data_IF_075871840462
#
_entry.id   IF_075871840462
#
_cell.length_a   1.000
_cell.length_b   1.000
_cell.length_c   1.000
_cell.angle_alpha   90.00
_cell.angle_beta   90.00
_cell.angle_gamma   90.00
#
_symmetry.space_group_name_H-M   'P 1'
#
loop_
_entity.id
_entity.type
_entity.pdbx_description
1 polymer ?
#
# COMPACT_ATOMS: atom_id res chain seq x y z
N UNK A 1 17.30 39.66 16.13
CA UNK A 1 17.98 38.79 14.82
C UNK A 1 16.78 37.98 14.55
N UNK A 2 15.86 38.53 13.98
CA UNK A 2 14.85 37.43 13.63
C UNK A 2 15.85 36.46 11.89
N UNK A 3 16.26 35.06 12.56
CA UNK A 3 16.87 34.01 11.54
C UNK A 3 15.76 33.76 10.53
N UNK A 4 15.81 34.83 9.03
CA UNK A 4 15.02 34.60 8.00
C UNK A 4 15.88 32.97 7.65
N UNK A 5 14.56 31.90 7.79
CA UNK A 5 14.98 30.59 7.18
C UNK A 5 14.85 30.78 5.78
N UNK A 6 15.73 30.23 5.03
CA UNK A 6 15.72 30.62 3.68
C UNK A 6 14.92 28.95 3.14
N UNK A 7 13.51 29.32 2.76
CA UNK A 7 12.89 27.88 2.05
C UNK A 7 13.76 27.50 0.54
N UNK A 8 14.56 26.56 0.88
CA UNK A 8 15.32 26.19 -0.41
C UNK A 8 13.50 25.56 -1.38
N UNK A 9 13.93 25.16 -2.67
CA UNK A 9 12.99 24.81 -3.70
C UNK A 9 13.06 23.26 -3.56
N UNK A 10 14.73 22.65 -3.48
CA UNK A 10 14.88 21.68 -3.33
C UNK A 10 16.13 21.68 -1.57
N UNK A 11 15.32 21.19 -0.85
CA UNK A 11 15.56 20.78 0.66
C UNK A 11 17.19 20.10 0.62
N UNK A 12 18.08 20.63 1.33
CA UNK A 12 19.27 19.83 1.82
C UNK A 12 18.97 18.47 2.16
N UNK A 13 19.31 17.09 1.32
CA UNK A 13 18.98 16.00 1.92
C UNK A 13 19.93 15.66 3.93
N UNK A 14 18.94 15.88 4.47
CA UNK A 14 18.53 15.34 5.75
C UNK A 14 19.87 14.42 6.07
N UNK A 15 20.76 14.74 7.06
CA UNK A 15 21.98 13.97 7.55
C UNK A 15 21.11 11.89 7.77
N UNK A 16 20.40 12.74 8.64
CA UNK A 16 19.69 11.18 8.94
C UNK A 16 19.54 10.43 8.03
N UNK A 17 19.24 10.75 6.69
CA UNK A 17 18.84 9.88 5.71
C UNK A 17 20.29 9.90 4.59
N UNK A 18 21.04 10.16 4.84
CA UNK A 18 22.53 10.00 3.81
C UNK A 18 23.15 9.24 5.08
N UNK A 19 23.15 8.63 6.38
CA UNK A 19 23.51 7.99 7.18
C UNK A 19 22.87 6.78 7.60
N UNK A 20 21.55 6.44 6.87
CA UNK A 20 20.92 4.98 6.82
C UNK A 20 20.85 4.90 5.50
N UNK A 21 21.31 5.62 4.18
CA UNK A 21 21.54 5.09 2.92
C UNK A 21 22.97 3.96 3.26
N UNK A 22 23.77 5.17 3.60
CA UNK A 22 25.36 4.49 3.84
C UNK A 22 25.16 3.64 4.73
N UNK A 23 24.72 3.10 5.30
CA UNK A 23 24.76 2.21 6.29
C UNK A 23 23.28 0.77 5.95
N UNK A 24 23.34 1.47 4.99
CA UNK A 24 22.23 0.14 4.13
C UNK A 24 20.52 -0.23 5.25
N UNK A 25 20.42 1.04 6.41
CA UNK A 25 19.27 0.76 7.17
C UNK A 25 18.32 2.03 6.72
N UNK A 26 18.41 2.01 5.92
CA UNK A 26 16.91 2.60 4.83
C UNK A 26 15.86 2.43 4.64
N UNK A 27 14.71 2.54 4.52
CA UNK A 27 13.70 1.61 4.11
C UNK A 27 12.71 2.73 4.05
N UNK A 28 11.48 2.24 2.47
CA UNK A 28 11.17 3.16 2.07
C UNK A 28 9.78 2.76 2.03
N UNK A 29 8.87 3.53 2.39
CA UNK A 29 7.33 2.98 3.03
C UNK A 29 6.40 4.15 1.50
N UNK A 30 5.78 2.84 0.72
CA UNK A 30 5.03 3.54 -0.37
C UNK A 30 3.71 3.46 -0.08
N UNK A 31 2.82 4.64 0.13
CA UNK A 31 1.59 4.74 -0.05
C UNK A 31 0.53 4.69 -1.28
N UNK A 32 -0.07 5.41 -1.59
CA UNK A 32 -1.49 4.60 -2.82
C UNK A 32 -1.09 5.77 -3.63
N UNK A 33 -0.36 6.88 -3.69
CA UNK A 33 0.01 8.07 -4.22
C UNK A 33 0.49 7.74 -5.28
N UNK A 34 2.08 6.91 -5.11
CA UNK A 34 3.11 6.39 -6.33
C UNK A 34 1.92 5.63 -6.98
N UNK A 35 1.12 4.22 -6.72
CA UNK A 35 0.50 4.13 -7.68
C UNK A 35 -0.63 4.56 -8.38
N UNK A 36 -0.53 5.54 -8.15
CA UNK A 36 -1.52 6.36 -8.68
C UNK A 36 -1.04 6.82 -10.21
N UNK A 37 0.05 7.62 -9.69
CA UNK A 37 1.00 7.83 -11.11
C UNK A 37 0.93 6.84 -12.00
N UNK A 38 0.78 5.75 -12.23
CA UNK A 38 0.66 4.22 -13.06
C UNK A 38 -0.93 4.65 -13.25
N UNK A 39 -2.28 5.64 -12.68
CA UNK A 39 -3.01 5.26 -12.89
C UNK A 39 -4.54 4.66 -12.00
N UNK A 40 -3.51 3.67 -10.98
CA UNK A 40 -4.25 3.07 -9.75
C UNK A 40 -5.26 3.84 -9.09
N UNK A 41 -6.47 3.62 -8.88
CA UNK A 41 -7.17 4.41 -7.95
C UNK A 41 -6.87 4.45 -6.35
N UNK A 42 -7.25 5.48 -6.03
CA UNK A 42 -6.84 5.51 -4.45
C UNK A 42 -8.57 4.59 -3.68
N UNK A 43 -8.35 4.76 -2.42
CA UNK A 43 -9.14 4.78 -1.82
C UNK A 43 -10.97 5.41 -1.97
N UNK A 44 -10.68 6.06 -2.16
CA UNK A 44 -11.89 7.49 -2.37
C UNK A 44 -12.67 7.16 -3.90
N UNK A 45 -11.51 7.10 -4.50
CA UNK A 45 -11.83 6.61 -5.88
C UNK A 45 -12.26 4.94 -6.25
N UNK A 46 -11.60 4.16 -5.27
CA UNK A 46 -12.05 3.14 -5.28
C UNK A 46 -13.50 2.75 -4.60
N UNK A 47 -13.82 3.35 -3.69
CA UNK A 47 -14.79 3.44 -2.94
C UNK A 47 -15.77 3.82 -3.89
N UNK A 48 -16.10 5.13 -4.58
CA UNK A 48 -16.79 5.65 -5.41
C UNK A 48 -17.29 4.21 -6.53
N UNK A 49 -16.36 3.81 -7.08
CA UNK A 49 -16.60 2.91 -8.21
C UNK A 49 -17.06 1.98 -7.52
N UNK A 50 -16.90 1.10 -6.46
CA UNK A 50 -17.63 0.15 -5.90
C UNK A 50 -19.03 0.66 -5.67
N UNK A 51 -19.37 1.65 -5.11
CA UNK A 51 -20.82 2.23 -4.88
C UNK A 51 -21.22 2.48 -6.43
N UNK A 52 -20.84 2.73 -7.21
CA UNK A 52 -21.68 2.46 -8.49
C UNK A 52 -21.81 1.44 -8.86
N UNK A 53 -21.08 0.08 -8.90
CA UNK A 53 -21.15 -1.18 -9.16
C UNK A 53 -22.23 -1.69 -8.35
N UNK A 54 -22.32 -1.39 -7.55
CA UNK A 54 -23.58 -1.40 -6.67
C UNK A 54 -24.84 -1.47 -7.26
N UNK A 55 -25.18 -0.28 -7.96
CA UNK A 55 -26.16 0.49 -8.62
C UNK A 55 -26.30 -0.12 -9.91
N UNK A 56 -24.91 -0.69 -10.62
CA UNK A 56 -25.22 -1.00 -11.88
C UNK A 56 -25.40 -2.69 -11.87
N UNK A 57 -25.68 -3.47 -10.96
CA UNK A 57 -25.88 -4.60 -10.72
C UNK A 57 -27.34 -4.84 -10.42
N UNK A 58 -27.66 -3.13 -9.44
CA UNK A 58 -29.39 -3.41 -9.28
C UNK A 58 -29.07 -3.74 -7.76
N UNK A 59 -28.43 -3.88 -7.31
CA UNK A 59 -28.30 -3.74 -5.32
C UNK A 59 -29.02 -2.61 -4.63
N UNK A 60 -28.27 -1.40 -5.08
CA UNK A 60 -28.89 -0.61 -4.53
C UNK A 60 -29.75 0.30 -5.25
N UNK A 61 -30.55 1.33 -4.88
CA UNK A 61 -31.20 2.78 -5.26
C UNK A 61 -30.33 3.41 -5.48
N UNK A 62 -30.93 4.51 -6.50
CA UNK A 62 -30.32 5.82 -6.50
C UNK A 62 -30.12 6.99 -5.24
N UNK A 63 -31.23 6.42 -4.32
CA UNK A 63 -31.45 7.03 -3.18
C UNK A 63 -29.83 6.68 -2.50
N UNK A 64 -30.00 5.25 -2.36
CA UNK A 64 -29.10 4.48 -1.60
C UNK A 64 -27.54 5.13 -2.04
N UNK A 65 -27.60 4.75 -3.35
CA UNK A 65 -26.22 5.74 -3.81
C UNK A 65 -26.20 6.97 -3.72
N UNK A 66 -27.03 7.65 -3.49
CA UNK A 66 -26.59 9.09 -2.82
C UNK A 66 -25.64 9.38 -1.83
N UNK A 67 -26.69 8.73 -0.89
CA UNK A 67 -26.56 8.90 0.65
C UNK A 67 -25.02 8.01 0.75
N UNK A 68 -24.87 6.81 -0.15
CA UNK A 68 -23.33 5.88 0.48
C UNK A 68 -22.55 7.28 -0.30
N UNK A 69 -22.42 7.79 -1.12
CA UNK A 69 -21.63 8.56 -1.32
C UNK A 69 -20.92 10.01 -1.08
N UNK A 70 -21.42 9.99 0.13
CA UNK A 70 -21.52 10.93 1.46
C UNK A 70 -20.90 10.62 2.66
N UNK A 71 -20.51 9.05 2.42
CA UNK A 71 -19.94 8.80 3.29
C UNK A 71 -18.32 8.92 3.55
N UNK A 72 -17.75 9.26 4.66
CA UNK A 72 -16.56 10.08 4.56
C UNK A 72 -15.68 8.47 5.28
N UNK A 73 -16.11 7.73 5.92
CA UNK A 73 -15.11 6.85 6.03
C UNK A 73 -15.25 5.39 4.97
N UNK A 74 -13.85 6.04 3.78
CA UNK A 74 -14.03 5.10 2.74
C UNK A 74 -13.75 3.35 3.10
N UNK A 75 -13.11 2.92 4.14
CA UNK A 75 -13.18 1.91 4.60
C UNK A 75 -14.41 0.96 4.35
N UNK A 76 -14.82 1.94 5.63
CA UNK A 76 -16.79 1.50 5.93
C UNK A 76 -17.35 1.16 4.68
N UNK A 77 -17.03 2.49 3.50
CA UNK A 77 -17.82 2.16 2.85
C UNK A 77 -17.43 1.17 1.42
N UNK A 78 -16.73 0.54 1.33
CA UNK A 78 -15.78 -0.92 0.73
C UNK A 78 -16.33 -1.81 1.40
N UNK A 79 -16.14 -1.61 2.46
CA UNK A 79 -16.73 -2.84 3.54
C UNK A 79 -18.54 -2.75 3.21
N UNK A 80 -19.14 -1.66 3.30
CA UNK A 80 -20.45 -1.84 2.82
C UNK A 80 -20.46 -2.98 1.36
N UNK A 81 -19.76 -2.10 0.20
CA UNK A 81 -19.91 -3.19 -0.71
C UNK A 81 -20.01 -4.15 -0.97
N UNK A 82 -18.41 -4.67 -0.37
CA UNK A 82 -18.34 -5.86 -0.05
C UNK A 82 -19.01 -6.99 0.41
N UNK A 83 -20.12 -7.09 0.90
CA UNK A 83 -21.41 -7.16 1.55
C UNK A 83 -22.37 -7.36 0.56
N UNK A 84 -22.50 -6.07 -0.27
CA UNK A 84 -23.44 -6.56 -1.42
C UNK A 84 -23.32 -7.04 -2.31
N UNK A 85 -22.17 -6.86 -2.60
CA UNK A 85 -22.18 -7.11 -4.08
C UNK A 85 -21.59 -8.78 -4.32
N UNK A 86 -21.65 -9.61 -5.23
CA UNK A 86 -21.38 -10.77 -5.40
C UNK A 86 -19.68 -10.66 -6.18
N UNK A 87 -18.79 -11.86 -5.49
CA UNK A 87 -17.56 -11.51 -4.84
C UNK A 87 -16.59 -11.59 -6.55
N UNK A 88 -16.93 -11.89 -7.74
CA UNK A 88 -16.70 -11.61 -8.53
C UNK A 88 -16.89 -10.17 -8.99
N UNK A 89 -17.99 -9.43 -8.81
CA UNK A 89 -18.04 -8.51 -9.25
C UNK A 89 -17.53 -7.33 -8.45
N UNK A 90 -17.39 -7.82 -6.72
CA UNK A 90 -16.26 -7.22 -6.18
C UNK A 90 -14.82 -7.13 -6.74
N UNK A 91 -14.41 -8.27 -7.01
CA UNK A 91 -12.96 -8.53 -7.21
C UNK A 91 -12.89 -7.80 -8.25
N UNK A 92 -13.81 -8.11 -9.69
CA UNK A 92 -13.53 -7.65 -10.77
C UNK A 92 -13.41 -6.34 -10.86
N UNK A 93 -14.24 -5.49 -10.18
CA UNK A 93 -13.70 -4.12 -9.62
C UNK A 93 -12.64 -3.45 -9.16
N UNK A 94 -12.17 -4.12 -7.99
CA UNK A 94 -11.00 -4.29 -7.37
C UNK A 94 -9.91 -4.45 -8.05
N UNK A 95 -9.69 -5.14 -8.95
CA UNK A 95 -8.72 -5.56 -10.15
C UNK A 95 -8.59 -4.70 -11.21
N UNK A 96 -9.60 -4.01 -11.80
CA UNK A 96 -9.79 -2.89 -12.40
C UNK A 96 -9.32 -1.66 -12.25
N UNK A 97 -9.06 -0.76 -10.38
CA UNK A 97 -8.95 0.08 -10.18
C UNK A 97 -7.46 -0.24 -9.97
N UNK A 98 -7.07 -1.80 -9.34
CA UNK A 98 -5.70 -1.65 -9.49
C UNK A 98 -5.11 -1.46 -10.76
N UNK A 99 -5.47 -1.57 -12.01
CA UNK A 99 -4.65 -1.79 -13.04
C UNK A 99 -4.18 -3.45 -13.16
N UNK A 100 -4.83 -4.22 -12.36
CA UNK A 100 -4.06 -5.89 -12.17
C UNK A 100 -3.63 -6.48 -13.65
N UNK A 101 -4.67 -6.02 -14.59
CA UNK A 101 -4.07 -6.78 -16.10
C UNK A 101 -3.03 -6.34 -16.70
N UNK A 102 -3.06 -5.23 -16.69
CA UNK A 102 -1.50 -4.50 -17.19
C UNK A 102 -0.77 -4.40 -16.53
N UNK A 103 -0.64 -4.69 -15.08
CA UNK A 103 0.40 -5.82 -14.19
C UNK A 103 1.69 -6.64 -14.98
N UNK A 104 0.46 -7.68 -15.50
CA UNK A 104 0.50 -8.82 -16.22
C UNK A 104 1.82 -8.25 -17.30
N UNK A 105 1.96 -7.47 -18.14
CA UNK A 105 2.65 -6.94 -19.31
C UNK A 105 2.95 -6.01 -19.47
N UNK A 106 3.45 -4.93 -18.39
CA UNK A 106 4.28 -4.02 -17.90
C UNK A 106 5.71 -4.74 -17.86
N UNK A 107 6.70 -4.10 -19.34
CA UNK A 107 7.95 -4.00 -19.04
C UNK A 107 8.49 -3.39 -17.86
N UNK A 108 9.71 -3.87 -17.31
CA UNK A 108 10.76 -3.85 -16.44
C UNK A 108 11.08 -2.06 -16.57
N UNK A 109 11.70 -1.81 -17.87
CA UNK A 109 11.97 -0.73 -18.68
C UNK A 109 10.84 0.25 -18.77
N UNK A 110 9.50 0.21 -18.23
CA UNK A 110 8.55 1.51 -18.81
C UNK A 110 8.94 2.25 -17.90
N UNK A 111 8.10 3.52 -18.50
CA UNK A 111 7.95 4.66 -17.88
C UNK A 111 7.43 4.90 -16.75
N UNK A 112 5.86 4.05 -16.90
CA UNK A 112 5.14 3.91 -15.26
C UNK A 112 6.15 3.57 -14.39
N UNK A 113 6.91 3.05 -14.36
CA UNK A 113 8.17 2.09 -13.20
C UNK A 113 8.72 3.05 -13.15
N UNK A 114 9.29 4.18 -13.47
CA UNK A 114 10.70 4.83 -13.19
C UNK A 114 10.46 5.82 -12.02
N UNK A 115 9.36 5.57 -11.32
CA UNK A 115 9.36 6.29 -9.36
C UNK A 115 10.14 4.82 -8.63
N UNK A 116 9.49 3.84 -9.45
CA UNK A 116 9.83 2.68 -8.03
C UNK A 116 11.31 2.55 -8.62
N UNK A 117 11.60 2.25 -9.82
CA UNK A 117 13.09 2.01 -9.77
C UNK A 117 14.32 3.32 -9.44
N UNK A 118 13.73 4.71 -9.19
CA UNK A 118 14.38 6.06 -8.75
C UNK A 118 14.80 5.13 -7.16
N UNK A 119 13.39 5.20 -6.41
CA UNK A 119 13.15 4.34 -5.03
C UNK A 119 14.14 3.53 -5.21
N UNK A 120 13.84 2.64 -5.45
CA UNK A 120 15.40 1.46 -5.84
C UNK A 120 16.48 1.56 -5.58
N UNK A 121 16.96 2.35 -6.14
CA UNK A 121 18.11 3.37 -5.89
C UNK A 121 18.77 4.05 -4.88
N UNK A 122 17.65 4.26 -3.93
CA UNK A 122 17.59 4.99 -2.68
C UNK A 122 17.71 4.17 -1.57
N UNK A 123 17.05 2.91 -1.76
CA UNK A 123 16.70 1.87 -0.55
C UNK A 123 16.43 0.29 -1.35
N UNK A 124 16.45 -0.59 -0.75
CA UNK A 124 16.64 -2.04 -0.82
C UNK A 124 15.45 -2.77 -0.10
N UNK A 125 15.10 -1.90 0.83
CA UNK A 125 14.23 -2.46 1.96
C UNK A 125 12.65 -1.50 1.47
N UNK A 126 11.70 -2.49 1.14
CA UNK A 126 10.45 -1.39 1.07
C UNK A 126 9.42 -2.17 2.21
N UNK A 127 7.89 -1.51 2.05
CA UNK A 127 7.13 -1.54 2.92
C UNK A 127 6.16 -0.68 2.34
N UNK A 128 4.40 -1.53 2.07
CA UNK A 128 3.55 -0.84 1.27
C UNK A 128 2.32 -1.46 2.08
N UNK A 129 1.07 -0.49 2.04
CA UNK A 129 -0.52 -0.71 2.17
C UNK A 129 -0.90 -1.16 0.29
N UNK A 130 -0.40 -0.53 -0.61
CA UNK A 130 -0.61 -1.17 -1.96
C UNK A 130 -0.92 -2.23 -2.39
N UNK A 131 -2.00 -2.77 -2.83
CA UNK A 131 -1.97 -3.58 -2.83
C UNK A 131 -2.00 -4.43 -4.15
N UNK A 132 -1.56 -3.51 -5.48
CA UNK A 132 -1.21 -3.82 -6.89
C UNK A 132 -0.06 -4.42 -6.88
N UNK A 133 0.57 -4.29 -8.19
CA UNK A 133 1.50 -5.33 -8.36
C UNK A 133 3.25 -5.10 -8.92
N UNK A 134 2.85 -3.40 -9.30
CA UNK A 134 3.77 -2.77 -10.36
C UNK A 134 5.29 -2.38 -9.20
N UNK A 135 5.09 -2.50 -8.36
CA UNK A 135 7.04 -2.62 -7.27
C UNK A 135 7.41 -3.62 -7.54
N UNK A 136 6.39 -4.98 -7.52
CA UNK A 136 6.43 -6.53 -7.28
C UNK A 136 7.57 -7.10 -8.94
N UNK A 137 7.33 -6.17 -9.54
CA UNK A 137 8.16 -6.41 -11.39
C UNK A 137 9.37 -6.05 -11.25
N UNK A 138 9.77 -5.14 -10.00
CA UNK A 138 11.44 -5.07 -9.72
C UNK A 138 11.85 -5.34 -8.36
N UNK A 139 10.95 -6.45 -7.86
CA UNK A 139 11.68 -7.37 -7.14
C UNK A 139 11.70 -8.74 -7.36
N UNK A 140 12.77 -9.48 -6.31
CA UNK A 140 12.83 -11.01 -6.52
C UNK A 140 11.15 -11.64 -5.95
N UNK A 141 10.88 -12.51 -6.64
CA UNK A 141 9.84 -13.08 -5.87
C UNK A 141 10.15 -13.89 -4.80
N UNK A 142 10.90 -13.99 -4.12
CA UNK A 142 11.42 -15.04 -3.09
C UNK A 142 11.66 -13.94 -1.65
N UNK A 143 12.01 -12.47 -2.21
CA UNK A 143 11.78 -11.10 -1.33
C UNK A 143 10.39 -10.46 -1.33
N UNK A 144 9.51 -10.77 -2.10
CA UNK A 144 8.25 -10.31 -1.78
C UNK A 144 7.33 -11.03 -0.51
N UNK A 145 7.10 -10.60 0.56
CA UNK A 145 6.46 -10.51 1.53
C UNK A 145 5.20 -10.58 1.68
N UNK A 146 4.49 -11.05 0.71
CA UNK A 146 3.04 -11.03 1.55
C UNK A 146 2.20 -11.79 2.45
N UNK A 147 1.53 -11.10 3.56
CA UNK A 147 0.93 -11.96 4.72
C UNK A 147 2.27 -12.11 5.58
N UNK A 148 2.59 -11.17 6.18
CA UNK A 148 3.75 -11.36 7.37
C UNK A 148 3.38 -12.20 8.57
N UNK A 149 1.84 -12.04 8.96
CA UNK A 149 1.38 -12.55 10.01
C UNK A 149 0.71 -14.10 9.85
N UNK A 150 1.35 -15.10 8.31
CA UNK A 150 0.71 -16.61 8.42
C UNK A 150 1.64 -16.88 9.50
N UNK A 151 0.95 -18.17 10.05
CA UNK A 151 1.43 -18.84 11.27
C UNK A 151 2.61 -19.70 11.35
N UNK A 152 3.15 -19.90 10.07
CA UNK A 152 4.65 -20.46 9.44
C UNK A 152 5.84 -19.34 9.35
N UNK A 153 5.22 -18.13 9.05
CA UNK A 153 6.00 -17.03 8.27
C UNK A 153 6.83 -16.06 9.93
N UNK A 154 6.02 -16.34 11.11
CA UNK A 154 6.18 -15.27 12.51
C UNK A 154 7.98 -16.13 12.70
N UNK A 155 8.31 -17.62 12.71
CA UNK A 155 10.04 -17.25 13.64
C UNK A 155 10.72 -16.79 11.93
N UNK A 156 10.41 -16.89 10.74
CA UNK A 156 11.69 -16.47 9.70
C UNK A 156 11.59 -14.67 9.91
N UNK A 157 10.54 -13.97 10.03
CA UNK A 157 11.01 -12.49 9.66
C UNK A 157 11.21 -12.52 11.11
N UNK A 158 11.32 -12.64 12.61
CA UNK A 158 11.48 -11.75 13.72
C UNK A 158 12.77 -12.40 13.63
N UNK A 159 13.74 -13.08 12.99
CA UNK A 159 15.06 -13.25 13.14
C UNK A 159 15.62 -11.97 12.44
N UNK A 160 16.28 -11.12 13.38
CA UNK A 160 17.25 -9.78 12.76
C UNK A 160 17.87 -10.37 12.05
N UNK A 161 18.41 -11.42 11.80
CA UNK A 161 19.42 -12.11 10.72
C UNK A 161 18.65 -12.35 9.54
N UNK A 162 17.49 -12.66 9.21
CA UNK A 162 16.75 -12.66 8.37
C UNK A 162 15.61 -11.82 7.29
N UNK A 163 16.23 -10.37 8.09
CA UNK A 163 15.87 -8.96 7.25
C UNK A 163 16.69 -8.98 6.14
N UNK A 164 16.79 -9.70 4.86
CA UNK A 164 17.65 -9.95 3.95
C UNK A 164 17.78 -8.08 3.35
N UNK A 165 18.48 -7.73 3.23
CA UNK A 165 18.67 -6.67 1.95
C UNK A 165 17.93 -6.85 0.84
N UNK A 166 16.88 -6.07 0.10
CA UNK A 166 15.89 -6.41 -0.87
C UNK A 166 14.84 -7.14 -0.48
N UNK A 167 13.95 -7.00 0.70
CA UNK A 167 12.68 -7.13 0.50
C UNK A 167 11.37 -6.34 0.53
N UNK A 168 10.33 -6.77 0.31
CA UNK A 168 8.89 -6.32 0.04
C UNK A 168 8.31 -6.58 0.72
N UNK A 169 7.30 -5.74 1.62
CA UNK A 169 6.38 -6.36 2.74
C UNK A 169 5.21 -5.89 2.60
N UNK A 170 4.16 -6.22 1.30
CA UNK A 170 2.91 -5.87 1.44
C UNK A 170 2.19 -6.35 2.53
N UNK A 171 1.50 -5.33 3.30
CA UNK A 171 1.06 -4.99 4.77
C UNK A 171 -0.33 -5.31 4.78
N UNK A 172 -0.83 -4.55 3.86
CA UNK A 172 -2.53 -4.83 2.81
C UNK A 172 -2.51 -6.20 2.00
N UNK A 173 -1.63 -7.22 2.17
CA UNK A 173 -1.98 -8.12 0.93
C UNK A 173 -1.52 -7.35 -0.50
N UNK A 174 -2.30 -8.55 -0.86
CA UNK A 174 -1.69 -7.94 -2.59
C UNK A 174 -3.10 -8.57 -3.65
N UNK A 175 -3.18 -8.27 -4.61
CA UNK A 175 -4.11 -8.15 -5.67
C UNK A 175 -4.48 -10.02 -6.04
N UNK A 176 -2.94 -10.45 -6.31
CA UNK A 176 -2.75 -11.84 -6.60
C UNK A 176 -3.33 -12.99 -5.24
N UNK A 177 -3.00 -12.31 -4.50
CA UNK A 177 -3.82 -12.85 -3.07
C UNK A 177 -4.94 -12.74 -2.28
N UNK A 178 -6.02 -12.85 -2.49
CA UNK A 178 -7.08 -12.02 -2.78
C UNK A 178 -7.96 -12.48 -1.02
N UNK A 179 -7.33 -13.51 -0.27
CA UNK A 179 -7.36 -14.03 0.83
C UNK A 179 -6.48 -12.94 2.01
N UNK A 180 -5.43 -12.37 1.43
CA UNK A 180 -4.75 -11.32 2.23
C UNK A 180 -5.30 -10.08 2.22
N UNK A 181 -5.97 -9.46 1.40
CA UNK A 181 -6.30 -8.29 1.10
C UNK A 181 -6.74 -7.78 2.45
N UNK A 182 -6.72 -6.05 2.90
CA UNK A 182 -6.88 -5.52 3.87
C UNK A 182 -7.95 -4.38 3.58
N UNK A 183 -9.17 -4.73 3.02
CA UNK A 183 -9.80 -3.58 2.26
C UNK A 183 -11.18 -3.56 2.95
N UNK A 184 -11.38 -4.59 3.93
CA UNK A 184 -12.84 -4.30 5.10
C UNK A 184 -12.65 -3.71 6.11
N UNK A 185 -13.29 -3.22 6.76
CA UNK A 185 -12.81 -3.04 8.13
C UNK A 185 -12.71 -4.05 9.50
N UNK A 186 -13.22 -5.21 9.08
CA UNK A 186 -13.44 -6.56 9.45
C UNK A 186 -11.88 -6.76 9.33
N UNK A 187 -11.31 -6.87 8.30
CA UNK A 187 -9.69 -7.16 8.07
C UNK A 187 -9.19 -6.02 8.25
N UNK A 188 -9.69 -5.05 8.21
CA UNK A 188 -8.29 -3.65 8.92
C UNK A 188 -8.05 -3.73 10.20
N UNK A 189 -9.61 -4.04 10.79
CA UNK A 189 -9.32 -4.33 12.35
C UNK A 189 -8.18 -5.38 13.04
N UNK A 190 -8.84 -6.74 12.42
CA UNK A 190 -7.80 -8.14 12.61
C UNK A 190 -6.65 -7.24 12.10
N UNK A 191 -6.07 -6.80 11.38
CA UNK A 191 -5.15 -6.61 11.32
C UNK A 191 -4.06 -5.94 12.03
N UNK A 192 -4.85 -4.76 12.70
CA UNK A 192 -4.09 -3.92 13.71
C UNK A 192 -4.32 -4.09 15.29
N UNK A 193 -4.99 -5.20 15.14
CA UNK A 193 -5.59 -5.32 16.61
C UNK A 193 -4.63 -6.73 16.73
N UNK A 194 -3.67 -6.85 15.52
CA UNK A 194 -2.53 -8.72 15.81
C UNK A 194 -1.36 -8.14 16.36
N UNK A 195 -1.11 -8.81 17.81
CA UNK A 195 0.00 -8.59 18.62
C UNK A 195 1.22 -9.01 17.53
N UNK A 196 1.22 -9.67 16.39
CA UNK A 196 2.69 -9.83 15.84
C UNK A 196 2.79 -8.74 14.93
N UNK A 197 1.58 -8.32 14.39
CA UNK A 197 1.71 -7.00 13.10
C UNK A 197 1.98 -5.92 14.19
N UNK A 198 1.92 -5.21 14.98
CA UNK A 198 2.28 -4.42 16.16
C UNK A 198 3.63 -4.60 16.75
N UNK A 199 4.06 -5.80 17.11
CA UNK A 199 5.45 -6.08 17.20
C UNK A 199 5.96 -6.09 15.85
N UNK A 200 6.07 -6.01 14.71
CA UNK A 200 6.56 -6.39 13.39
C UNK A 200 6.74 -4.76 12.64
N UNK A 201 6.31 -3.99 13.28
CA UNK A 201 5.77 -2.52 12.83
C UNK A 201 6.79 -1.95 13.50
N UNK A 202 6.59 -2.11 14.72
CA UNK A 202 7.75 -1.50 16.12
C UNK A 202 9.17 -1.49 15.70
N UNK A 203 9.22 -3.08 15.46
CA UNK A 203 10.35 -3.72 15.13
C UNK A 203 11.32 -3.03 14.09
N UNK A 204 10.47 -2.69 12.95
CA UNK A 204 10.96 -2.38 11.41
C UNK A 204 11.27 -1.08 11.94
N UNK A 205 10.35 0.48 12.11
CA UNK A 205 10.87 1.27 13.09
C UNK A 205 12.31 1.80 13.89
N UNK A 206 12.00 0.64 14.81
CA UNK A 206 13.38 0.68 15.76
C UNK A 206 14.42 0.48 14.94
N UNK A 207 14.29 -0.21 13.55
CA UNK A 207 15.81 -1.03 12.61
C UNK A 207 15.87 0.09 11.41
N UNK A 208 15.06 0.69 10.91
CA UNK A 208 15.05 1.48 9.38
C UNK A 208 15.08 2.64 9.87
N UNK A 209 15.13 3.94 9.41
CA UNK A 209 15.45 4.90 8.94
C UNK A 209 13.85 5.23 7.95
N UNK A 210 12.98 5.54 8.01
CA UNK A 210 11.90 5.46 7.12
C UNK A 210 11.32 6.12 6.31
N UNK A 211 11.77 6.65 4.93
CA UNK A 211 11.13 7.40 4.09
C UNK A 211 9.59 7.39 3.59
N UNK A 212 8.64 8.18 3.94
CA UNK A 212 6.96 7.38 3.60
C UNK A 212 7.36 8.79 2.04
N UNK A 213 6.57 7.78 1.33
CA UNK A 213 6.33 8.22 -0.37
C UNK A 213 4.87 7.64 -0.81
N UNK A 214 4.17 8.81 -1.45
CA UNK A 214 2.99 9.20 -2.01
C UNK A 214 2.19 8.71 -1.32
N UNK A 215 1.93 9.33 0.60
CA UNK A 215 0.97 9.63 1.09
C UNK A 215 0.55 10.79 1.24
N UNK A 216 -0.52 10.75 1.32
CA UNK A 216 -1.70 11.98 2.05
C UNK A 216 -2.18 12.47 2.80
N UNK A 217 -2.03 13.73 3.42
CA UNK A 217 -2.78 13.84 4.67
C UNK A 217 -4.08 12.98 5.11
N UNK A 218 -4.70 12.72 4.34
CA UNK A 218 -6.04 12.28 4.61
C UNK A 218 -6.03 10.95 3.86
N UNK A 219 -4.95 10.28 4.07
CA UNK A 219 -4.67 8.53 3.97
C UNK A 219 -5.05 7.84 5.10
N UNK A 220 -5.85 7.07 5.51
CA UNK A 220 -6.90 6.52 6.73
C UNK A 220 -5.60 5.67 6.94
N UNK A 221 -4.48 5.66 6.81
CA UNK A 221 -3.53 4.09 6.94
C UNK A 221 -2.35 4.60 8.02
N UNK A 222 -2.38 5.86 8.40
CA UNK A 222 -1.42 6.37 9.60
C UNK A 222 -1.85 6.37 10.93
#
# INVERSE_FOLDING_TARGET
MTNHIEIKDIPSLPFGIKKAINNETMAIFIGAGVSRLIGCDDWDTLAKKLVRKCREVGEITPISEHSMLEESDKIKLISICHNILPRDAFMGELKKSLKDGEANNINIDDEKLTIYRDLKELANTFITTNADRYINKLMDNNNITINVFSLNNIKNVFSLSNIKNDNLYKIHGCISDEQSLVFTKEKYIKRYTDKRFDEFINQFFCHYTVLFVGYSLSDLSF
#
